data_IF_901444512135
#
_entry.id   IF_901444512135
#
_cell.length_a   1.000
_cell.length_b   1.000
_cell.length_c   1.000
_cell.angle_alpha   90.00
_cell.angle_beta   90.00
_cell.angle_gamma   90.00
#
_symmetry.space_group_name_H-M   'P 1'
#
loop_
_entity.id
_entity.type
_entity.pdbx_description
1 polymer ?
#
# COMPACT_ATOMS: atom_id res chain seq x y z
N UNK A 1 0.62 14.90 15.22
CA UNK A 1 -0.64 14.15 15.19
C UNK A 1 0.09 12.76 15.84
N UNK A 2 1.54 12.70 16.17
CA UNK A 2 1.59 11.57 16.35
C UNK A 2 2.65 11.95 17.83
N UNK A 3 2.39 12.06 19.06
CA UNK A 3 3.02 12.12 20.43
C UNK A 3 3.79 10.91 20.84
N UNK A 4 3.68 9.67 20.22
CA UNK A 4 4.20 8.40 20.05
C UNK A 4 4.77 7.20 19.11
N UNK A 5 5.70 6.79 19.90
CA UNK A 5 6.57 6.12 18.24
C UNK A 5 5.69 4.28 18.52
N UNK A 6 4.89 3.94 19.44
CA UNK A 6 4.13 2.83 19.25
C UNK A 6 2.91 2.81 18.62
N UNK A 7 3.37 2.24 17.13
CA UNK A 7 2.62 1.42 16.04
C UNK A 7 1.12 1.27 16.64
N UNK A 8 0.60 0.55 17.49
CA UNK A 8 -0.58 0.79 18.04
C UNK A 8 -1.48 1.92 18.08
N UNK A 9 -0.92 2.70 19.21
CA UNK A 9 -1.60 3.85 19.13
C UNK A 9 -1.46 4.74 18.05
N UNK A 10 -0.71 4.76 16.90
CA UNK A 10 -0.83 5.50 15.59
C UNK A 10 -1.73 4.61 14.88
N UNK A 11 -2.13 3.49 15.38
CA UNK A 11 -3.19 2.72 14.20
C UNK A 11 -4.44 3.37 14.42
N UNK A 12 -4.40 3.28 16.07
CA UNK A 12 -5.93 3.31 16.77
C UNK A 12 -5.96 5.02 16.87
N UNK A 13 -5.04 5.89 16.49
CA UNK A 13 -5.59 7.32 16.36
C UNK A 13 -5.85 7.56 14.83
N UNK A 14 -5.58 6.89 13.90
CA UNK A 14 -5.64 6.86 12.30
C UNK A 14 -7.11 6.22 12.48
N UNK A 15 -7.37 5.19 13.07
CA UNK A 15 -8.54 4.51 12.57
C UNK A 15 -9.83 5.53 13.77
N UNK A 16 -9.81 5.67 14.63
CA UNK A 16 -10.61 7.12 15.11
C UNK A 16 -10.42 7.81 14.28
N UNK A 17 -10.21 8.38 13.46
CA UNK A 17 -9.99 9.87 13.01
C UNK A 17 -10.54 9.16 11.25
N UNK A 18 -9.79 8.70 10.68
CA UNK A 18 -9.81 8.08 9.15
C UNK A 18 -10.93 7.31 8.66
N UNK A 19 -11.22 6.25 9.54
CA UNK A 19 -11.59 4.88 9.96
C UNK A 19 -10.73 4.27 8.23
N UNK A 20 -10.23 4.23 8.05
CA UNK A 20 -9.36 3.60 6.63
C UNK A 20 -9.87 2.22 6.64
N UNK A 21 -9.81 1.60 5.42
CA UNK A 21 -10.09 0.23 5.02
C UNK A 21 -8.64 -0.40 4.66
N UNK A 22 -7.84 0.16 5.01
CA UNK A 22 -6.89 -0.34 4.73
C UNK A 22 -5.42 0.54 4.96
N UNK A 23 -4.31 -0.05 5.99
CA UNK A 23 -3.24 0.43 6.40
C UNK A 23 -2.00 -0.43 5.30
N UNK A 24 -1.07 0.75 5.26
CA UNK A 24 -0.17 0.06 4.30
C UNK A 24 1.28 0.11 5.65
N UNK A 25 2.06 -0.93 5.87
CA UNK A 25 2.62 -0.62 7.14
C UNK A 25 4.29 -1.15 6.39
N UNK A 26 5.32 -0.68 6.37
CA UNK A 26 6.74 -1.36 6.01
C UNK A 26 7.64 -1.43 7.26
N UNK A 27 8.16 -2.51 7.07
CA UNK A 27 8.66 -2.70 8.17
C UNK A 27 10.09 -2.62 7.95
N UNK A 28 10.88 -1.48 8.42
CA UNK A 28 12.17 -0.72 7.71
C UNK A 28 13.50 -1.74 8.66
N UNK A 29 13.11 -2.43 9.72
CA UNK A 29 13.67 -3.66 10.37
C UNK A 29 13.61 -4.75 9.57
N UNK A 30 13.12 -5.56 8.91
CA UNK A 30 13.18 -6.35 8.04
C UNK A 30 13.59 -6.37 6.48
N UNK A 31 13.15 -4.84 6.01
CA UNK A 31 13.55 -4.12 4.97
C UNK A 31 15.17 -4.20 4.94
N UNK A 32 15.76 -3.42 5.64
CA UNK A 32 17.13 -2.92 5.85
C UNK A 32 18.00 -4.51 6.26
N UNK A 33 17.54 -4.59 7.54
CA UNK A 33 18.53 -5.58 8.32
C UNK A 33 18.15 -7.06 8.27
N UNK A 34 17.01 -7.35 7.29
CA UNK A 34 16.30 -8.57 7.31
C UNK A 34 15.79 -9.62 8.86
N UNK A 35 14.99 -8.32 9.79
CA UNK A 35 14.64 -8.50 11.04
C UNK A 35 13.42 -8.35 11.33
N UNK A 36 12.53 -9.49 10.71
CA UNK A 36 10.96 -9.09 10.73
C UNK A 36 10.31 -8.82 12.38
N UNK A 37 9.78 -7.47 12.18
CA UNK A 37 9.26 -6.97 14.18
C UNK A 37 7.97 -8.20 14.39
N UNK A 38 7.87 -9.90 14.33
CA UNK A 38 6.66 -10.42 14.26
C UNK A 38 5.57 -10.43 15.02
N UNK A 39 6.26 -9.87 16.54
CA UNK A 39 5.62 -9.68 17.15
C UNK A 39 4.61 -8.64 17.53
N UNK A 40 5.04 -7.58 17.48
CA UNK A 40 4.46 -6.15 17.19
C UNK A 40 3.64 -6.38 15.77
N UNK A 41 3.79 -6.74 14.38
CA UNK A 41 3.06 -7.32 13.55
C UNK A 41 1.90 -8.13 13.85
N UNK A 42 2.41 -9.06 14.50
CA UNK A 42 1.04 -9.88 14.74
C UNK A 42 0.06 -9.56 15.90
N UNK A 43 0.64 -8.71 17.45
CA UNK A 43 -0.31 -8.10 17.93
C UNK A 43 -1.38 -6.48 17.45
N UNK A 44 -0.63 -5.98 16.24
CA UNK A 44 -1.23 -5.17 15.22
C UNK A 44 -2.38 -6.14 14.78
N UNK A 45 -1.94 -6.81 13.99
CA UNK A 45 -3.21 -7.67 13.49
C UNK A 45 -4.53 -8.46 14.00
N UNK A 46 -4.05 -8.82 15.66
CA UNK A 46 -5.06 -8.73 16.37
C UNK A 46 -6.34 -8.11 16.78
N UNK A 47 -5.12 -7.04 17.04
CA UNK A 47 -5.72 -5.92 18.11
C UNK A 47 -7.03 -4.73 17.12
N UNK A 48 -6.54 -5.06 15.90
CA UNK A 48 -7.10 -4.28 14.62
C UNK A 48 -7.78 -5.27 13.29
N UNK A 49 -8.79 -6.29 13.68
CA UNK A 49 -9.07 -7.40 12.69
C UNK A 49 -10.01 -6.92 11.45
N UNK A 50 -10.50 -5.60 12.24
CA UNK A 50 -11.63 -4.77 10.92
C UNK A 50 -10.85 -3.73 9.77
N UNK A 51 -9.64 -3.91 10.14
CA UNK A 51 -8.40 -3.30 9.28
C UNK A 51 -8.15 -4.12 8.20
N UNK A 52 -7.56 -3.96 7.11
CA UNK A 52 -6.50 -4.53 6.32
C UNK A 52 -5.09 -4.44 5.86
N UNK A 53 -4.84 -4.91 6.37
CA UNK A 53 -2.93 -4.29 6.04
C UNK A 53 -2.24 -5.30 4.98
N UNK A 54 -1.62 -4.05 4.94
CA UNK A 54 -0.29 -4.30 3.37
C UNK A 54 0.66 -3.79 4.26
N UNK A 55 1.43 -5.13 4.60
CA UNK A 55 2.48 -5.11 5.37
C UNK A 55 4.15 -5.95 4.40
N UNK A 56 4.75 -5.04 4.20
CA UNK A 56 6.38 -5.18 3.66
C UNK A 56 7.11 -4.80 4.53
N UNK A 57 7.77 -6.20 4.20
CA UNK A 57 8.76 -6.93 5.04
C UNK A 57 10.00 -6.94 4.08
N UNK A 58 10.00 -6.85 2.74
CA UNK A 58 10.92 -6.87 1.84
C UNK A 58 10.62 -8.42 1.29
N UNK A 59 12.34 -8.81 1.53
CA UNK A 59 12.41 -10.45 0.99
C UNK A 59 11.76 -11.38 2.58
N UNK A 60 11.68 -11.02 3.00
CA UNK A 60 11.35 -11.86 4.19
C UNK A 60 9.47 -11.76 4.12
N UNK A 61 9.55 -12.77 4.55
CA UNK A 61 7.56 -13.59 4.91
C UNK A 61 7.70 -13.68 6.45
N UNK A 62 6.65 -12.78 6.80
CA UNK A 62 5.67 -12.67 8.15
C UNK A 62 5.81 -14.32 8.29
N UNK A 63 6.55 -14.99 9.30
CA UNK A 63 6.62 -16.16 9.88
C UNK A 63 5.63 -16.22 11.18
N UNK A 64 4.43 -16.23 11.04
CA UNK A 64 3.01 -16.64 11.87
C UNK A 64 2.43 -17.79 11.89
N UNK A 65 2.44 -18.37 13.47
CA UNK A 65 1.63 -19.51 13.41
C UNK A 65 -0.09 -19.58 13.57
N UNK A 66 -0.43 -18.27 13.00
CA UNK A 66 -1.58 -17.33 13.19
C UNK A 66 -2.05 -17.46 11.78
N UNK A 67 -3.13 -18.07 11.42
CA UNK A 67 -3.30 -17.41 9.81
C UNK A 67 -4.58 -15.94 9.85
N UNK A 68 -3.39 -14.68 9.69
CA UNK A 68 -4.57 -13.51 9.42
C UNK A 68 -5.42 -13.22 8.34
N UNK A 69 -6.81 -13.18 8.20
CA UNK A 69 -7.61 -12.87 6.88
C UNK A 69 -7.48 -11.59 6.52
N UNK A 70 -7.19 -10.83 7.84
CA UNK A 70 -6.68 -9.46 7.28
C UNK A 70 -5.68 -8.82 6.88
N UNK A 71 -4.35 -9.86 7.01
CA UNK A 71 -3.13 -9.60 6.55
C UNK A 71 -3.00 -9.81 4.45
N UNK A 72 -1.89 -9.30 4.18
CA UNK A 72 -1.90 -9.09 2.47
C UNK A 72 -0.27 -9.08 3.12
N UNK A 73 1.02 -9.46 2.47
CA UNK A 73 2.03 -9.16 1.70
C UNK A 73 2.27 -8.60 0.86
N UNK A 74 3.45 -7.64 0.68
CA UNK A 74 3.28 -6.74 -0.27
C UNK A 74 5.03 -7.29 -0.69
N UNK A 75 4.75 -7.60 -1.95
CA UNK A 75 6.11 -7.94 -2.43
C UNK A 75 6.32 -6.30 -3.54
N UNK A 76 7.65 -5.84 -3.64
CA UNK A 76 8.66 -5.08 -3.90
C UNK A 76 9.09 -5.07 -5.70
N UNK A 77 9.13 -4.84 -6.46
CA UNK A 77 10.16 -4.58 -7.16
C UNK A 77 11.76 -4.70 -7.40
N UNK A 78 12.02 -3.21 -6.73
CA UNK A 78 13.19 -3.14 -5.91
C UNK A 78 13.98 -4.66 -5.38
N UNK A 79 13.35 -5.09 -4.87
CA UNK A 79 13.67 -6.64 -3.97
C UNK A 79 13.31 -7.69 -4.95
N UNK A 80 13.19 -7.83 -5.83
CA UNK A 80 12.48 -9.17 -6.56
C UNK A 80 13.68 -9.77 -7.65
N UNK A 81 14.45 -10.53 -6.87
CA UNK A 81 15.15 -11.42 -7.62
C UNK A 81 14.39 -12.71 -7.43
N UNK A 82 13.47 -12.81 -8.76
CA UNK A 82 12.93 -14.42 -9.02
C UNK A 82 11.32 -14.11 -8.12
N UNK A 83 10.22 -13.53 -8.76
CA UNK A 83 8.97 -13.76 -8.39
C UNK A 83 8.32 -15.00 -8.51
N UNK A 84 8.67 -15.97 -7.93
CA UNK A 84 7.34 -17.22 -7.61
C UNK A 84 6.61 -17.18 -6.40
N UNK A 85 5.56 -16.04 -6.53
CA UNK A 85 3.89 -16.15 -6.09
C UNK A 85 3.13 -17.40 -6.82
N UNK A 86 3.54 -18.44 -5.28
CA UNK A 86 2.10 -19.13 -5.39
C UNK A 86 1.19 -18.80 -5.79
N UNK A 87 0.92 -19.52 -7.45
CA UNK A 87 -0.55 -18.99 -8.31
C UNK A 87 -2.25 -19.03 -7.52
N UNK A 88 -1.82 -19.87 -6.45
CA UNK A 88 -2.90 -20.41 -5.65
C UNK A 88 -3.35 -19.50 -4.52
N UNK A 89 -2.43 -18.75 -4.25
CA UNK A 89 -2.47 -18.01 -3.22
C UNK A 89 -2.25 -15.99 -3.69
N UNK A 90 -2.49 -15.90 -4.48
CA UNK A 90 -2.59 -14.37 -5.42
C UNK A 90 -2.71 -13.22 -4.87
N UNK A 91 -4.30 -13.95 -4.31
CA UNK A 91 -5.45 -12.96 -3.53
C UNK A 91 -4.35 -12.63 -2.44
N UNK A 92 -3.39 -12.99 -1.11
CA UNK A 92 -3.21 -12.68 -0.31
C UNK A 92 -1.74 -11.52 -0.46
N UNK A 93 -1.36 -11.21 -1.81
CA UNK A 93 -0.82 -10.63 -1.85
C UNK A 93 -0.74 -9.09 -2.53
N UNK A 94 -0.08 -8.45 -2.45
CA UNK A 94 -0.10 -6.74 -3.11
C UNK A 94 1.35 -6.68 -4.27
N UNK A 95 0.84 -6.29 -5.01
CA UNK A 95 2.86 -6.18 -5.77
C UNK A 95 2.71 -4.64 -5.88
N UNK A 96 4.16 -4.23 -5.29
CA UNK A 96 4.55 -3.05 -5.34
C UNK A 96 5.82 -2.64 -6.73
N UNK A 97 5.05 -1.76 -7.17
CA UNK A 97 6.24 -1.58 -8.63
C UNK A 97 6.87 -0.03 -7.87
N UNK A 98 8.15 -0.34 -7.17
CA UNK A 98 8.81 1.29 -6.90
C UNK A 98 9.73 1.38 -8.07
N UNK A 99 9.04 2.66 -8.00
CA UNK A 99 10.25 4.12 -8.96
C UNK A 99 10.70 4.62 -8.84
N UNK A 100 12.17 5.02 -9.44
CA UNK A 100 12.80 6.38 -8.93
C UNK A 100 13.76 6.32 -10.15
N UNK A 101 12.86 7.26 -11.06
CA UNK A 101 13.22 8.06 -12.33
C UNK A 101 12.67 6.54 -13.25
N UNK A 102 12.83 5.59 -12.99
CA UNK A 102 12.79 3.67 -13.40
C UNK A 102 11.91 3.13 -12.69
N UNK A 103 11.28 2.01 -12.84
CA UNK A 103 11.00 1.03 -11.75
C UNK A 103 12.80 0.03 -11.84
N UNK A 104 12.43 -0.15 -10.51
CA UNK A 104 13.54 -0.48 -9.77
C UNK A 104 13.64 -2.47 -9.58
N UNK A 105 14.58 -2.83 -9.57
CA UNK A 105 14.82 -4.47 -10.18
C UNK A 105 15.01 -4.71 -11.47
N UNK A 106 15.22 -6.11 -11.91
CA UNK A 106 15.53 -6.75 -12.80
C UNK A 106 14.42 -7.00 -13.44
N UNK A 107 13.21 -6.50 -13.82
CA UNK A 107 11.73 -6.55 -14.03
C UNK A 107 11.35 -6.87 -15.48
N UNK A 108 11.02 -8.60 -15.96
CA UNK A 108 10.24 -8.64 -17.09
C UNK A 108 8.95 -7.99 -17.14
N UNK A 109 8.45 -6.48 -17.16
CA UNK A 109 7.52 -6.16 -17.07
C UNK A 109 6.17 -6.89 -17.78
N UNK A 110 6.11 -7.45 -18.96
CA UNK A 110 5.35 -8.59 -19.76
C UNK A 110 5.12 -9.71 -19.05
N UNK A 111 6.16 -10.43 -18.86
CA UNK A 111 6.33 -11.54 -17.77
C UNK A 111 5.64 -11.70 -16.34
N UNK A 112 5.81 -10.34 -15.71
CA UNK A 112 5.40 -10.45 -14.62
C UNK A 112 3.99 -9.88 -14.48
N UNK A 113 3.23 -9.72 -15.33
CA UNK A 113 2.54 -9.02 -15.73
C UNK A 113 1.08 -10.52 -15.63
N UNK A 114 1.43 -11.65 -16.19
CA UNK A 114 0.89 -12.34 -16.06
C UNK A 114 0.52 -13.50 -14.67
N UNK A 115 1.50 -12.69 -14.01
CA UNK A 115 1.68 -13.69 -12.45
C UNK A 115 1.25 -12.77 -11.50
N UNK A 116 1.36 -11.44 -11.60
CA UNK A 116 0.83 -10.40 -10.56
C UNK A 116 -0.47 -10.39 -9.80
N UNK A 117 -0.58 -10.06 -8.70
CA UNK A 117 -1.72 -10.17 -7.56
C UNK A 117 -2.83 -8.86 -8.34
N UNK A 118 -4.25 -8.91 -8.23
CA UNK A 118 -4.66 -8.17 -8.39
C UNK A 118 -4.47 -6.68 -8.37
N UNK A 119 -4.16 -6.38 -6.69
CA UNK A 119 -3.85 -5.39 -5.91
C UNK A 119 -2.29 -4.64 -6.68
N UNK A 120 -2.30 -3.50 -6.91
CA UNK A 120 -0.72 -2.93 -7.68
C UNK A 120 -0.78 -1.75 -7.00
N UNK A 121 0.44 -1.52 -6.28
CA UNK A 121 0.99 -0.40 -5.80
C UNK A 121 1.66 0.16 -6.86
N UNK A 122 1.71 1.39 -7.08
CA UNK A 122 2.64 2.78 -8.02
C UNK A 122 3.05 3.52 -6.82
N UNK A 123 4.28 3.09 -6.42
CA UNK A 123 4.97 3.68 -5.69
C UNK A 123 6.30 4.46 -5.80
N UNK A 124 5.96 5.89 -5.87
CA UNK A 124 7.27 6.54 -6.72
C UNK A 124 7.90 7.02 -5.10
N UNK A 125 9.67 6.18 -4.85
CA UNK A 125 10.25 6.23 -4.33
C UNK A 125 10.55 8.33 -3.49
N UNK A 126 10.95 8.80 -5.13
CA UNK A 126 11.51 10.35 -5.21
C UNK A 126 10.51 11.37 -4.11
N UNK A 127 9.08 10.34 -4.41
CA UNK A 127 7.90 11.72 -4.04
C UNK A 127 7.58 11.28 -2.53
N UNK A 128 8.37 10.19 -2.14
CA UNK A 128 8.19 9.80 -0.33
C UNK A 128 8.73 10.81 0.59
N UNK A 129 8.13 11.08 1.59
CA UNK A 129 9.00 11.74 2.13
C UNK A 129 9.14 12.96 1.51
N UNK A 130 8.69 13.36 0.52
CA UNK A 130 9.63 14.95 -0.26
C UNK A 130 8.21 15.64 -0.13
N UNK A 131 9.07 16.88 -0.40
CA UNK A 131 7.92 18.12 -0.95
C UNK A 131 7.30 18.13 -2.05
N UNK A 132 7.57 17.03 -2.93
CA UNK A 132 7.45 17.36 -4.59
C UNK A 132 5.72 16.46 -4.77
N UNK A 133 4.76 16.73 -5.58
CA UNK A 133 3.90 16.08 -5.52
C UNK A 133 4.32 14.56 -6.21
N UNK A 134 3.15 14.31 -6.27
CA UNK A 134 2.61 12.62 -6.76
C UNK A 134 2.78 12.37 -8.55
N UNK A 135 3.59 11.44 -8.50
CA UNK A 135 4.04 11.22 -10.40
C UNK A 135 2.48 10.63 -11.13
N UNK A 136 1.73 11.73 -11.58
CA UNK A 136 0.23 11.34 -12.02
C UNK A 136 1.06 10.56 -13.21
N UNK A 137 2.60 11.20 -14.22
CA UNK A 137 2.79 10.56 -15.29
C UNK A 137 2.94 9.19 -15.27
N UNK A 138 3.66 8.62 -14.47
CA UNK A 138 3.48 7.54 -13.91
C UNK A 138 1.81 6.35 -13.71
N UNK A 139 1.39 7.25 -13.27
CA UNK A 139 0.12 6.08 -13.29
C UNK A 139 -0.64 6.22 -14.77
N UNK A 140 -0.73 7.32 -15.56
CA UNK A 140 -1.35 7.57 -16.84
C UNK A 140 -0.20 6.64 -17.42
N UNK A 141 0.41 5.78 -17.45
CA UNK A 141 1.21 4.92 -18.11
C UNK A 141 0.87 3.18 -17.76
N UNK A 142 0.52 3.33 -16.40
CA UNK A 142 -0.02 2.13 -16.37
C UNK A 142 -1.67 2.27 -16.40
N UNK A 143 -2.32 2.93 -16.71
CA UNK A 143 -3.96 2.74 -16.13
C UNK A 143 -4.59 2.00 -17.57
N UNK A 144 -3.74 1.94 -18.74
CA UNK A 144 -4.23 1.18 -19.38
C UNK A 144 -4.45 -0.41 -19.23
N UNK A 145 -3.90 -1.41 -17.42
CA UNK A 145 -4.06 -2.11 -17.20
C UNK A 145 -5.39 -2.10 -16.04
N UNK A 146 -5.91 -0.70 -15.81
CA UNK A 146 -7.03 -0.97 -14.44
C UNK A 146 -8.37 -1.80 -14.60
N UNK A 147 -8.29 -2.34 -16.45
CA UNK A 147 -9.33 -3.27 -16.39
C UNK A 147 -9.30 -4.91 -15.94
N UNK A 148 -7.92 -4.93 -15.59
CA UNK A 148 -7.62 -6.66 -15.18
C UNK A 148 -6.69 -6.04 -13.78
N UNK A 149 -6.54 -4.92 -13.03
CA UNK A 149 -5.84 -4.47 -11.56
C UNK A 149 -5.76 -3.68 -11.23
N UNK A 150 -6.29 -3.93 -9.87
CA UNK A 150 -6.46 -2.62 -9.01
C UNK A 150 -5.36 -1.32 -8.51
N UNK A 151 -5.17 -0.54 -9.32
CA UNK A 151 -4.24 0.47 -9.28
C UNK A 151 -4.16 1.40 -8.21
N UNK A 152 -3.28 1.47 -7.03
CA UNK A 152 -2.98 2.03 -6.35
C UNK A 152 -1.74 3.07 -6.46
N UNK A 153 -1.85 4.50 -6.01
CA UNK A 153 -0.59 5.55 -6.53
C UNK A 153 -0.17 5.29 -5.05
N UNK A 154 1.06 5.30 -4.86
CA UNK A 154 2.14 6.23 -3.59
C UNK A 154 2.72 6.94 -3.29
N UNK A 155 3.00 7.73 -2.92
CA UNK A 155 4.42 9.24 -3.49
C UNK A 155 3.59 10.18 -3.35
N UNK A 156 4.15 11.39 -2.47
CA UNK A 156 3.54 12.83 -3.22
C UNK A 156 2.32 13.17 -3.16
N UNK A 157 1.20 12.28 -2.66
CA UNK A 157 -0.17 12.64 -2.32
C UNK A 157 -0.09 13.80 -0.98
N UNK A 158 -0.74 15.11 -1.74
CA UNK A 158 -0.60 16.12 -0.18
C UNK A 158 -1.56 16.60 -0.30
N UNK A 159 -2.54 16.88 -0.79
CA UNK A 159 -3.65 17.68 -1.23
C UNK A 159 -4.78 16.96 -1.71
N UNK A 160 -6.10 17.35 -1.42
CA UNK A 160 -7.40 17.05 -2.01
C UNK A 160 -7.27 16.76 -3.45
N UNK A 161 -6.69 18.05 -4.09
CA UNK A 161 -6.70 18.07 -5.43
C UNK A 161 -6.37 17.02 -6.10
N UNK A 162 -4.70 16.52 -5.44
CA UNK A 162 -4.03 14.95 -5.65
C UNK A 162 -5.05 13.97 -5.93
N UNK A 163 -5.79 13.83 -4.51
CA UNK A 163 -6.66 12.63 -4.76
C UNK A 163 -7.78 12.60 -5.73
N UNK A 164 -8.46 13.91 -5.90
CA UNK A 164 -9.11 14.00 -6.81
C UNK A 164 -8.80 13.53 -8.17
N UNK A 165 -7.65 13.92 -8.82
CA UNK A 165 -6.69 13.85 -10.02
C UNK A 165 -6.17 12.17 -10.10
N UNK A 166 -5.68 11.44 -8.67
CA UNK A 166 -5.56 10.54 -9.01
C UNK A 166 -6.93 8.98 -9.12
N UNK A 167 -7.93 10.04 -8.84
CA UNK A 167 -9.15 9.31 -8.74
C UNK A 167 -9.88 9.57 -10.14
N UNK A 168 -10.28 10.72 -11.15
CA UNK A 168 -10.43 11.03 -12.28
C UNK A 168 -9.43 10.38 -13.20
N UNK A 169 -7.95 9.94 -13.13
CA UNK A 169 -7.16 9.22 -13.71
C UNK A 169 -7.53 7.53 -13.73
N UNK A 170 -8.57 7.10 -12.83
CA UNK A 170 -8.94 5.94 -12.66
C UNK A 170 -7.93 4.95 -11.55
N UNK A 171 -7.03 6.02 -10.82
CA UNK A 171 -6.34 5.11 -9.72
C UNK A 171 -8.13 4.39 -9.13
N UNK A 172 -7.94 3.19 -8.09
CA UNK A 172 -8.58 2.29 -7.04
C UNK A 172 -8.69 3.06 -5.92
N UNK A 173 -7.43 3.77 -5.59
CA UNK A 173 -6.74 4.18 -4.33
C UNK A 173 -5.77 4.99 -4.34
N UNK A 174 -5.34 5.46 -3.27
CA UNK A 174 -3.96 6.19 -2.84
C UNK A 174 -3.43 5.89 -1.88
N UNK A 175 -2.05 5.74 -1.55
CA UNK A 175 -1.62 5.44 0.19
C UNK A 175 -1.27 7.26 0.29
N UNK A 176 -1.37 7.32 1.39
CA UNK A 176 -1.25 8.27 2.02
C UNK A 176 -0.07 8.68 3.57
N UNK A 177 0.58 9.60 3.65
CA UNK A 177 0.58 9.77 4.74
C UNK A 177 1.05 10.98 5.38
N UNK A 178 1.50 12.00 4.61
CA UNK A 178 2.10 13.31 5.12
C UNK A 178 0.82 14.35 4.93
N UNK A 179 -0.40 13.59 4.18
CA UNK A 179 -1.35 14.47 4.01
C UNK A 179 -2.33 14.43 5.84
N UNK A 180 -2.07 13.33 6.16
CA UNK A 180 -2.67 12.87 7.65
C UNK A 180 -1.82 13.64 8.63
N UNK A 181 -0.54 13.83 8.73
CA UNK A 181 0.23 14.91 9.83
C UNK A 181 -0.01 16.14 9.25
N UNK A 182 -0.44 16.28 8.43
CA UNK A 182 -1.20 17.96 7.94
C UNK A 182 -2.48 18.49 8.42
N UNK A 183 -2.87 17.06 8.42
CA UNK A 183 -4.65 17.03 8.89
C UNK A 183 -5.65 18.01 7.91
N UNK A 184 -5.24 17.46 7.07
CA UNK A 184 -5.80 18.30 5.30
C UNK A 184 -6.68 17.38 4.50
N UNK A 185 -7.16 16.17 5.62
CA UNK A 185 -7.82 15.26 4.63
C UNK A 185 -9.13 15.46 4.72
N UNK A 186 -10.61 15.77 3.91
CA UNK A 186 -11.51 16.37 4.07
C UNK A 186 -12.11 14.94 4.65
N UNK A 187 -13.48 14.97 5.92
CA UNK A 187 -13.61 13.66 6.42
C UNK A 187 -14.97 13.05 5.25
N UNK A 188 -15.37 13.63 4.36
CA UNK A 188 -16.60 13.43 3.34
C UNK A 188 -16.12 12.47 2.08
N UNK A 189 -15.04 12.45 2.04
CA UNK A 189 -14.06 11.43 1.08
C UNK A 189 -13.80 9.56 1.70
N UNK A 190 -14.03 10.05 3.13
CA UNK A 190 -13.78 8.75 3.76
C UNK A 190 -15.16 7.71 3.88
N UNK A 191 -16.64 8.72 4.04
CA UNK A 191 -17.53 8.12 3.93
C UNK A 191 -18.36 7.70 2.55
N UNK A 192 -17.98 8.15 1.71
CA UNK A 192 -18.54 7.16 -0.14
C UNK A 192 -18.75 6.34 -0.34
N UNK A 193 -18.57 5.19 0.71
CA UNK A 193 -18.51 3.82 0.16
C UNK A 193 -19.92 2.96 1.05
N UNK A 194 -20.59 3.33 1.44
CA UNK A 194 -22.41 2.65 2.06
C UNK A 194 -23.25 2.56 0.92
N UNK A 195 -23.76 2.32 -0.20
CA UNK A 195 -24.53 1.93 -1.14
C UNK A 195 -23.91 2.15 -2.79
N UNK A 196 -23.59 0.95 -3.07
CA UNK A 196 -24.04 0.20 -4.31
C UNK A 196 -24.59 -0.86 -4.36
N UNK A 197 -25.54 -0.85 -4.68
CA UNK A 197 -26.47 -2.37 -4.56
C UNK A 197 -25.46 -3.32 -5.77
N UNK A 198 -25.90 -4.17 -5.40
CA UNK A 198 -24.97 -5.37 -5.92
C UNK A 198 -26.21 -5.83 -6.89
N UNK A 199 -26.12 -5.69 -7.99
CA UNK A 199 -26.89 -6.47 -9.10
C UNK A 199 -26.34 -7.29 -9.78
#
# INVERSE_FOLDING_TARGET
LYSTTDPKQIISTIKKRYKPSIIYIADLDAIIDNKVNTKIINDILIDFPEINFWIDTGLNILKSKKRFMNYHSVFCTENSIGFDIDSNNKKKYVCSFDYKKRILGNVNLPRLLKYLPKKIILMDLEQVGSSKHANFKMLRKYIKYSTKYELYIAGGIKTTLDLNRAKSLGARGVLVSSILKKDCLPRLLIQKRKNQPTN
#
